data_IF_062717494758
#
_entry.id   IF_062717494758
#
_cell.length_a   1.000
_cell.length_b   1.000
_cell.length_c   1.000
_cell.angle_alpha   90.00
_cell.angle_beta   90.00
_cell.angle_gamma   90.00
#
_symmetry.space_group_name_H-M   'P 1'
#
loop_
_entity.id
_entity.type
_entity.pdbx_description
1 polymer ?
#
# COMPACT_ATOMS: atom_id res chain seq x y z
N UNK A 1 12.52 14.79 -8.99
CA UNK A 1 12.30 13.60 -8.76
C UNK A 1 14.26 13.19 -8.18
N UNK A 2 14.93 13.50 -7.28
CA UNK A 2 16.14 12.99 -7.14
C UNK A 2 16.52 11.99 -6.71
N UNK A 3 15.12 10.59 -5.89
CA UNK A 3 15.72 9.82 -5.16
C UNK A 3 14.73 8.41 -6.02
N UNK A 4 14.45 8.84 -7.39
CA UNK A 4 14.01 7.67 -8.05
C UNK A 4 14.21 7.09 -9.09
N UNK A 5 14.33 5.66 -9.36
CA UNK A 5 15.29 5.02 -10.48
C UNK A 5 14.43 3.45 -10.63
N UNK A 6 14.55 3.82 -12.21
CA UNK A 6 14.00 2.03 -12.97
C UNK A 6 15.04 1.48 -13.47
N UNK A 7 15.73 2.23 -13.89
CA UNK A 7 17.95 1.31 -14.69
C UNK A 7 18.73 1.88 -13.91
N UNK A 8 19.97 1.64 -14.29
CA UNK A 8 21.33 2.43 -13.28
C UNK A 8 21.78 3.33 -15.24
N UNK A 9 22.75 4.17 -14.68
CA UNK A 9 23.09 5.15 -15.49
C UNK A 9 24.08 4.35 -16.68
N UNK A 10 24.60 4.63 -17.63
CA UNK A 10 25.53 3.96 -19.04
C UNK A 10 26.52 3.68 -18.24
N UNK A 11 27.02 4.59 -17.68
CA UNK A 11 29.34 4.30 -16.89
C UNK A 11 28.72 3.10 -16.03
N UNK A 12 27.40 2.48 -15.30
CA UNK A 12 27.72 1.20 -14.34
C UNK A 12 27.18 0.39 -15.25
N UNK A 13 26.75 0.46 -16.67
CA UNK A 13 26.17 -1.37 -16.75
C UNK A 13 27.38 -2.19 -17.24
N UNK A 14 28.46 -1.63 -17.65
CA UNK A 14 29.82 -2.66 -17.96
C UNK A 14 30.07 -3.09 -16.66
N UNK A 15 29.57 -2.55 -15.25
CA UNK A 15 29.87 -3.40 -14.04
C UNK A 15 28.35 -3.87 -13.34
N UNK A 16 27.54 -3.85 -13.72
CA UNK A 16 26.51 -4.76 -13.64
C UNK A 16 26.46 -6.62 -13.66
N UNK A 17 26.15 -7.25 -13.21
CA UNK A 17 26.23 -8.45 -13.15
C UNK A 17 25.56 -8.99 -14.70
N UNK A 18 26.10 -10.46 -15.44
CA UNK A 18 24.83 -10.56 -16.55
C UNK A 18 23.97 -11.07 -15.81
N UNK A 19 22.83 -10.89 -16.41
CA UNK A 19 21.30 -11.62 -16.06
C UNK A 19 20.94 -13.02 -16.75
N UNK A 20 20.96 -13.05 -18.07
CA UNK A 20 20.58 -13.74 -18.96
C UNK A 20 21.23 -14.14 -20.18
N UNK A 21 21.24 -15.30 -20.88
CA UNK A 21 22.44 -15.18 -22.28
C UNK A 21 20.91 -14.91 -23.33
N UNK A 22 21.25 -14.18 -23.97
CA UNK A 22 19.77 -13.90 -25.09
C UNK A 22 18.80 -14.40 -24.92
N UNK A 23 17.84 -13.56 -26.40
CA UNK A 23 16.63 -13.90 -26.34
C UNK A 23 15.75 -14.71 -27.77
N UNK A 24 16.92 -15.91 -27.59
CA UNK A 24 16.86 -17.05 -28.66
C UNK A 24 16.03 -17.85 -28.77
N UNK A 25 15.22 -18.00 -27.52
CA UNK A 25 14.07 -19.08 -27.05
C UNK A 25 12.68 -18.66 -27.25
N UNK A 26 12.65 -17.30 -27.36
CA UNK A 26 11.05 -16.32 -27.36
C UNK A 26 11.13 -15.78 -29.04
N UNK A 27 12.36 -15.66 -29.50
CA UNK A 27 12.42 -16.23 -31.19
C UNK A 27 12.15 -17.06 -32.20
N UNK A 28 11.59 -18.31 -31.39
CA UNK A 28 11.08 -19.31 -31.75
C UNK A 28 9.83 -19.56 -31.48
N UNK A 29 9.53 -19.22 -30.45
CA UNK A 29 7.94 -19.03 -30.00
C UNK A 29 7.33 -18.14 -31.15
N UNK A 30 7.70 -16.69 -31.57
CA UNK A 30 6.80 -15.24 -32.31
C UNK A 30 6.83 -15.91 -33.29
N UNK A 31 6.02 -15.82 -34.33
CA UNK A 31 6.12 -15.87 -36.08
C UNK A 31 6.09 -14.34 -36.51
N UNK A 32 7.06 -14.01 -36.41
CA UNK A 32 7.30 -12.08 -36.65
C UNK A 32 7.84 -11.66 -36.71
N UNK A 33 8.49 -10.85 -37.50
CA UNK A 33 10.01 -10.76 -38.21
C UNK A 33 10.31 -9.04 -38.01
N UNK A 34 9.52 -8.45 -36.95
CA UNK A 34 9.43 -7.08 -37.08
C UNK A 34 10.34 -6.36 -35.80
N UNK A 35 11.25 -7.60 -34.99
CA UNK A 35 11.85 -6.99 -34.06
C UNK A 35 13.33 -7.28 -33.55
N UNK A 36 13.54 -6.56 -32.98
CA UNK A 36 15.16 -6.30 -32.56
C UNK A 36 15.84 -7.08 -32.20
N UNK A 37 16.54 -8.63 -32.20
CA UNK A 37 16.04 -9.53 -31.35
C UNK A 37 17.76 -9.74 -30.66
N UNK A 38 17.61 -9.58 -29.38
CA UNK A 38 19.03 -9.19 -28.70
C UNK A 38 19.79 -10.62 -28.83
N UNK A 39 21.34 -10.89 -29.04
CA UNK A 39 21.99 -11.96 -29.15
C UNK A 39 22.95 -11.87 -28.22
N UNK A 40 23.67 -12.86 -27.35
CA UNK A 40 24.53 -12.72 -26.44
C UNK A 40 23.84 -12.50 -24.94
N UNK A 41 24.56 -12.28 -24.09
CA UNK A 41 24.90 -12.40 -22.71
C UNK A 41 24.59 -11.02 -22.42
N UNK A 42 22.74 -10.53 -21.60
CA UNK A 42 22.31 -9.83 -21.09
C UNK A 42 22.95 -8.92 -19.95
N UNK A 43 23.47 -7.53 -19.74
CA UNK A 43 23.82 -6.77 -18.57
C UNK A 43 23.59 -5.52 -18.77
N UNK A 44 23.05 -4.89 -17.65
CA UNK A 44 22.40 -3.79 -17.15
C UNK A 44 21.68 -3.25 -18.13
N UNK A 45 20.41 -4.28 -18.50
CA UNK A 45 19.34 -4.07 -19.40
C UNK A 45 18.06 -4.70 -18.56
N UNK A 46 16.86 -4.56 -18.97
CA UNK A 46 15.50 -5.38 -18.20
C UNK A 46 15.22 -6.83 -19.03
N UNK A 47 14.84 -7.20 -17.96
CA UNK A 47 15.21 -8.79 -18.73
C UNK A 47 14.34 -9.20 -19.48
N UNK A 48 12.66 -8.63 -18.87
CA UNK A 48 11.66 -8.59 -19.95
C UNK A 48 11.92 -8.13 -21.60
N UNK A 49 11.13 -9.09 -22.37
CA UNK A 49 11.13 -9.02 -23.83
C UNK A 49 10.45 -7.38 -24.46
N UNK A 50 9.32 -7.85 -23.79
CA UNK A 50 8.72 -6.93 -23.94
C UNK A 50 8.83 -5.22 -23.77
N UNK A 51 8.82 -5.13 -22.33
CA UNK A 51 9.99 -3.80 -21.72
C UNK A 51 11.08 -3.60 -22.37
N UNK A 52 11.93 -4.55 -22.55
CA UNK A 52 13.30 -3.86 -23.71
C UNK A 52 13.00 -3.99 -24.79
N UNK A 53 11.21 -4.52 -25.89
CA UNK A 53 11.65 -3.39 -27.40
C UNK A 53 10.57 -2.32 -27.47
N UNK A 54 10.39 -2.32 -25.87
CA UNK A 54 9.62 -0.89 -25.88
C UNK A 54 10.83 0.39 -25.43
N UNK A 55 12.20 0.26 -25.33
CA UNK A 55 13.13 0.92 -24.78
C UNK A 55 13.16 0.85 -23.02
N UNK A 56 13.40 -0.35 -22.55
CA UNK A 56 12.77 -0.42 -21.13
C UNK A 56 11.72 0.34 -20.52
N UNK A 57 10.18 0.29 -21.22
CA UNK A 57 9.25 0.51 -20.86
C UNK A 57 8.34 -0.35 -21.38
N UNK A 58 7.89 -1.03 -19.90
CA UNK A 58 6.58 -2.02 -19.90
C UNK A 58 5.77 -1.03 -18.29
N UNK A 59 4.87 -0.54 -18.58
CA UNK A 59 4.02 0.13 -17.69
C UNK A 59 3.83 -0.04 -16.16
N UNK A 60 4.00 0.43 -14.95
CA UNK A 60 3.81 0.56 -13.60
C UNK A 60 4.86 0.02 -13.02
N UNK A 61 6.10 -0.28 -13.53
CA UNK A 61 7.20 -0.46 -12.21
C UNK A 61 7.87 0.73 -12.13
N UNK A 62 8.10 1.58 -11.28
CA UNK A 62 9.38 1.96 -11.20
C UNK A 62 9.66 3.49 -9.38
N UNK A 63 8.54 3.46 -8.86
CA UNK A 63 8.80 4.66 -8.09
C UNK A 63 8.31 4.21 -6.04
N UNK A 64 9.02 3.88 -5.84
CA UNK A 64 9.20 4.10 -4.31
C UNK A 64 8.98 5.29 -3.68
N UNK A 65 7.38 5.77 -3.68
CA UNK A 65 7.06 7.25 -3.60
C UNK A 65 6.77 7.59 -1.99
N UNK A 66 8.02 8.60 -1.49
CA UNK A 66 7.89 9.30 -0.30
C UNK A 66 6.43 9.54 -0.02
N UNK A 67 6.20 10.67 0.60
CA UNK A 67 5.11 11.93 0.61
C UNK A 67 5.80 12.96 0.11
N UNK A 68 7.12 13.00 -0.03
CA UNK A 68 7.70 14.01 -0.87
C UNK A 68 7.80 13.55 -2.15
N UNK A 69 7.26 12.61 -2.75
CA UNK A 69 7.56 12.42 -4.65
C UNK A 69 6.00 12.31 -4.23
N UNK A 70 4.82 12.32 -3.89
CA UNK A 70 3.55 12.39 -3.69
C UNK A 70 3.15 13.88 -3.76
N UNK A 71 4.20 14.57 -3.57
CA UNK A 71 4.70 16.61 -3.49
C UNK A 71 4.32 16.70 -4.78
N UNK A 72 5.84 15.77 -5.62
CA UNK A 72 6.23 15.92 -6.39
C UNK A 72 4.89 15.79 -7.66
N UNK A 73 4.05 14.82 -7.42
CA UNK A 73 2.85 14.55 -8.28
C UNK A 73 1.99 15.25 -8.58
N UNK A 74 1.35 15.89 -9.43
CA UNK A 74 -0.27 16.88 -9.13
C UNK A 74 -0.82 15.89 -8.53
N UNK A 75 -0.81 14.72 -7.89
CA UNK A 75 -1.99 14.16 -7.33
C UNK A 75 -2.66 14.81 -5.64
N UNK A 76 -1.33 15.06 -5.02
CA UNK A 76 -1.76 16.02 -3.50
C UNK A 76 -1.85 17.47 -4.34
N UNK A 77 -1.34 18.20 -4.72
CA UNK A 77 -1.29 19.43 -5.07
C UNK A 77 -2.43 20.45 -5.03
N UNK A 78 -2.73 21.39 -3.79
CA UNK A 78 -3.92 21.78 -3.67
C UNK A 78 -4.69 21.37 -3.17
N UNK A 79 -4.46 20.02 -2.59
CA UNK A 79 -5.47 19.00 -1.89
C UNK A 79 -5.95 19.18 -0.41
N UNK A 80 -6.79 18.55 0.02
CA UNK A 80 -7.16 18.50 1.22
C UNK A 80 -7.12 17.27 1.62
N UNK A 81 -6.45 16.78 2.36
CA UNK A 81 -6.15 15.30 2.60
C UNK A 81 -7.06 14.32 3.89
N UNK A 82 -7.50 13.23 3.64
CA UNK A 82 -8.16 12.86 4.91
C UNK A 82 -6.91 11.19 4.98
N UNK A 83 -6.09 11.40 6.09
CA UNK A 83 -5.26 10.22 5.77
C UNK A 83 -5.87 9.72 6.81
N UNK A 84 -5.75 7.85 6.03
CA UNK A 84 -6.04 6.67 6.63
C UNK A 84 -4.61 5.61 6.92
N UNK A 85 -4.35 5.81 8.42
CA UNK A 85 -2.94 5.70 8.79
C UNK A 85 -2.97 4.81 9.59
N UNK A 86 -2.29 4.35 10.98
CA UNK A 86 -2.23 3.77 12.03
C UNK A 86 -0.23 4.50 12.39
N UNK A 87 0.42 3.89 13.70
CA UNK A 87 1.47 4.05 14.04
C UNK A 87 2.46 2.77 13.05
N UNK A 88 1.93 1.94 12.08
CA UNK A 88 3.01 1.50 10.94
C UNK A 88 3.28 2.42 10.05
N UNK A 89 2.35 3.55 9.48
CA UNK A 89 2.14 4.75 8.64
C UNK A 89 3.37 5.32 9.27
N UNK A 90 4.60 4.46 8.76
CA UNK A 90 6.09 5.39 8.23
C UNK A 90 7.11 5.11 7.67
N UNK A 91 7.91 6.15 7.42
CA UNK A 91 8.89 5.89 6.31
C UNK A 91 10.27 5.09 6.61
N UNK A 92 11.26 4.88 6.05
CA UNK A 92 12.18 3.44 6.25
C UNK A 92 13.20 4.44 7.45
N UNK A 93 12.88 5.37 7.66
CA UNK A 93 13.47 6.40 9.14
C UNK A 93 12.90 6.45 10.67
N UNK A 94 11.25 5.21 10.40
CA UNK A 94 10.34 5.41 11.07
C UNK A 94 9.36 6.83 11.49
N UNK A 95 9.45 7.74 10.74
CA UNK A 95 8.27 8.73 11.07
C UNK A 95 7.82 8.57 9.89
N UNK A 96 6.33 9.36 11.38
CA UNK A 96 5.10 8.85 10.86
C UNK A 96 4.61 9.44 9.83
N UNK A 97 3.54 9.25 9.10
CA UNK A 97 3.46 9.80 7.53
C UNK A 97 2.23 10.81 7.81
N UNK A 98 1.44 11.04 9.07
CA UNK A 98 0.61 11.84 9.43
C UNK A 98 1.73 13.67 9.70
N UNK A 99 2.79 13.32 10.03
CA UNK A 99 4.30 14.27 10.30
C UNK A 99 4.20 14.75 8.47
N UNK A 100 4.97 13.89 8.11
CA UNK A 100 5.18 14.02 6.67
C UNK A 100 4.52 14.72 5.74
N UNK A 101 2.77 14.44 5.95
CA UNK A 101 1.37 15.09 5.29
C UNK A 101 1.71 16.58 6.01
N UNK A 102 2.02 16.84 7.28
CA UNK A 102 1.79 17.78 7.74
C UNK A 102 2.72 18.78 7.29
N UNK A 103 3.77 18.58 7.25
CA UNK A 103 5.28 19.01 6.59
C UNK A 103 5.36 19.79 5.58
N UNK A 104 4.27 19.13 4.48
CA UNK A 104 4.12 18.76 3.01
C UNK A 104 3.76 20.62 2.37
N UNK A 105 4.07 21.56 2.29
CA UNK A 105 3.65 22.67 1.54
C UNK A 105 2.59 22.75 1.07
N UNK A 106 2.51 21.78 -0.54
CA UNK A 106 1.41 21.99 -1.46
C UNK A 106 0.36 21.41 -0.76
N UNK A 107 0.18 20.53 0.27
CA UNK A 107 -1.22 19.79 0.42
C UNK A 107 -1.64 20.23 1.71
N UNK A 108 -2.56 20.32 1.90
CA UNK A 108 -3.24 20.35 3.81
C UNK A 108 -3.63 19.09 4.34
N UNK A 109 -3.24 18.32 5.35
CA UNK A 109 -3.24 17.27 6.29
C UNK A 109 -5.26 18.09 7.07
N UNK A 110 -5.89 17.19 6.64
CA UNK A 110 -7.11 17.79 7.47
C UNK A 110 -8.21 16.79 8.12
N UNK A 111 -7.70 15.75 7.94
CA UNK A 111 -8.21 14.73 8.89
C UNK A 111 -7.45 13.62 9.01
N UNK A 112 -7.36 12.54 10.23
CA UNK A 112 -6.73 11.66 10.41
C UNK A 112 -7.84 10.24 10.52
N UNK A 113 -7.81 9.18 9.87
CA UNK A 113 -8.78 8.13 10.10
C UNK A 113 -7.81 6.87 10.54
N UNK A 114 -8.22 6.38 12.07
CA UNK A 114 -7.77 5.32 12.10
C UNK A 114 -8.06 3.93 11.92
N UNK A 115 -7.89 2.66 11.89
CA UNK A 115 -8.89 1.45 11.89
C UNK A 115 -8.49 0.66 13.53
N UNK A 116 -8.97 -0.50 13.03
CA UNK A 116 -9.05 -1.13 14.72
C UNK A 116 -7.85 -1.66 15.66
N UNK A 117 -7.20 -1.30 17.25
CA UNK A 117 -6.22 -0.89 17.78
C UNK A 117 -5.57 0.45 17.42
N UNK A 118 -6.61 1.13 16.72
CA UNK A 118 -6.34 2.69 17.45
C UNK A 118 -5.14 3.36 17.00
N UNK A 119 -4.37 4.87 16.84
CA UNK A 119 -3.61 5.71 16.52
C UNK A 119 -2.44 4.88 16.75
N UNK A 120 -2.09 4.77 18.49
CA UNK A 120 -1.01 4.89 18.91
C UNK A 120 -0.86 3.04 18.90
N UNK A 121 -2.00 2.09 18.28
CA UNK A 121 -1.70 0.42 18.45
C UNK A 121 -1.21 -0.09 20.54
N UNK A 122 -2.07 1.15 21.19
CA UNK A 122 -1.87 0.88 22.21
C UNK A 122 -3.37 0.56 23.22
N UNK A 123 -4.26 0.67 22.24
CA UNK A 123 -5.82 0.67 22.96
C UNK A 123 -6.27 -0.93 22.52
N UNK A 124 -6.34 -1.09 23.61
CA UNK A 124 -7.05 -2.71 23.77
C UNK A 124 -8.59 -2.48 23.56
N UNK A 125 -9.02 -3.11 23.17
CA UNK A 125 -10.57 -3.23 22.43
C UNK A 125 -11.36 -2.00 23.38
N UNK A 126 -12.67 -1.36 22.54
CA UNK A 126 -13.84 -0.68 22.85
C UNK A 126 -13.95 0.43 23.23
N UNK A 127 -12.82 1.42 23.48
CA UNK A 127 -12.52 2.67 23.90
C UNK A 127 -13.21 3.61 22.87
N UNK A 128 -13.73 4.29 22.32
CA UNK A 128 -14.42 5.40 21.80
C UNK A 128 -12.91 6.45 22.15
N UNK A 129 -11.74 6.56 21.30
CA UNK A 129 -11.22 7.95 21.47
C UNK A 129 -11.67 8.85 20.96
N UNK A 130 -12.21 9.54 21.63
CA UNK A 130 -12.64 11.25 21.10
C UNK A 130 -11.21 12.30 21.36
N UNK A 131 -11.57 12.91 19.98
CA UNK A 131 -10.01 13.62 19.73
C UNK A 131 -10.16 14.75 20.93
N UNK A 132 -10.60 14.38 22.02
CA UNK A 132 -10.13 15.61 23.46
C UNK A 132 -9.03 14.80 24.21
N UNK A 133 -8.85 13.54 24.27
CA UNK A 133 -8.02 12.85 25.31
C UNK A 133 -6.73 12.12 24.69
N UNK A 134 -5.91 12.67 23.63
CA UNK A 134 -4.72 12.85 23.15
C UNK A 134 -3.75 13.75 24.21
N UNK A 135 -3.36 13.34 25.31
CA UNK A 135 -3.13 13.64 26.37
C UNK A 135 -1.38 13.08 25.35
N UNK A 136 -1.11 13.65 23.60
CA UNK A 136 0.35 13.27 23.52
C UNK A 136 1.40 14.26 23.38
N UNK A 137 2.22 14.33 23.89
CA UNK A 137 3.06 15.52 23.63
C UNK A 137 3.87 15.30 21.79
N UNK A 138 3.55 14.62 21.44
CA UNK A 138 3.90 14.52 19.74
C UNK A 138 2.69 15.12 19.07
N UNK A 139 1.43 15.02 19.31
CA UNK A 139 0.73 16.26 18.99
C UNK A 139 0.85 17.98 19.18
N UNK A 140 1.53 18.31 19.87
CA UNK A 140 2.12 19.33 20.43
C UNK A 140 2.37 20.22 19.81
N UNK A 141 2.84 19.86 18.29
CA UNK A 141 2.91 21.17 17.10
C UNK A 141 1.97 21.85 16.98
N UNK A 142 1.89 23.21 16.87
CA UNK A 142 0.23 23.68 17.00
C UNK A 142 -0.39 23.53 15.86
N UNK A 143 0.23 23.08 14.44
CA UNK A 143 -0.44 22.59 13.30
C UNK A 143 -1.08 21.21 12.98
N UNK A 144 -0.25 20.03 14.03
CA UNK A 144 -1.00 18.89 13.84
C UNK A 144 -2.34 18.84 14.77
N UNK A 145 -2.01 19.72 16.16
CA UNK A 145 -3.22 19.94 17.71
C UNK A 145 -4.40 20.12 16.85
N UNK A 146 -4.79 20.87 16.09
CA UNK A 146 -6.04 21.24 14.80
C UNK A 146 -6.74 20.12 14.00
N UNK A 147 -5.99 19.00 13.57
CA UNK A 147 -6.49 17.89 12.62
C UNK A 147 -7.13 17.02 13.68
N UNK A 148 -8.25 16.70 13.36
CA UNK A 148 -9.10 15.78 13.62
C UNK A 148 -8.56 14.30 13.67
N UNK A 149 -9.25 13.42 14.61
CA UNK A 149 -8.45 11.60 14.28
C UNK A 149 -10.00 11.41 14.68
N UNK A 150 -10.32 10.22 13.99
CA UNK A 150 -11.43 9.78 14.03
C UNK A 150 -11.11 8.34 13.81
N UNK A 151 -11.67 7.59 14.51
CA UNK A 151 -11.96 5.85 14.98
C UNK A 151 -12.61 4.95 13.54
N UNK A 152 -11.88 4.22 12.68
CA UNK A 152 -13.01 3.38 12.13
C UNK A 152 -13.09 2.00 12.81
N UNK A 153 -13.77 2.13 13.49
CA UNK A 153 -13.76 0.59 14.60
C UNK A 153 -15.09 1.20 15.72
N UNK A 154 -15.74 -0.52 15.89
CA UNK A 154 -16.88 -0.61 16.59
C UNK A 154 -17.72 0.43 16.05
N UNK A 155 -18.41 0.91 16.67
CA UNK A 155 -19.81 1.69 16.27
C UNK A 155 -19.61 2.74 14.37
N UNK A 156 -18.59 2.98 14.41
CA UNK A 156 -18.22 3.55 12.66
C UNK A 156 -16.76 2.90 12.39
N UNK A 157 -17.18 2.13 11.18
CA UNK A 157 -16.32 1.20 10.98
C UNK A 157 -15.97 1.99 9.07
N UNK A 158 -16.67 2.89 8.93
CA UNK A 158 -16.81 3.72 7.69
C UNK A 158 -16.64 5.56 8.05
N UNK A 159 -15.77 5.80 7.27
CA UNK A 159 -16.06 7.53 7.54
C UNK A 159 -17.06 8.04 7.25
N UNK A 160 -17.50 9.34 8.13
CA UNK A 160 -19.73 9.76 8.17
C UNK A 160 -19.23 10.55 6.92
N UNK A 161 -20.27 11.28 6.20
CA UNK A 161 -20.30 12.15 5.62
C UNK A 161 -20.02 13.61 6.13
N UNK A 162 -20.28 13.70 7.34
CA UNK A 162 -19.37 14.94 7.82
C UNK A 162 -18.16 14.93 8.85
N UNK A 163 -17.45 13.79 8.20
CA UNK A 163 -16.34 13.76 8.57
C UNK A 163 -15.34 13.70 7.03
N UNK A 164 -16.11 13.39 6.12
CA UNK A 164 -15.23 13.48 4.58
C UNK A 164 -15.65 15.13 4.17
N UNK A 165 -16.45 15.94 4.73
CA UNK A 165 -16.48 17.72 4.57
C UNK A 165 -14.92 18.09 4.29
N UNK A 166 -15.15 18.76 3.06
CA UNK A 166 -13.55 19.51 2.94
C UNK A 166 -12.66 18.90 2.21
N UNK A 167 -12.70 16.88 2.10
CA UNK A 167 -11.80 16.59 1.91
C UNK A 167 -11.89 16.32 0.40
N UNK A 168 -10.65 16.49 -0.17
CA UNK A 168 -10.57 16.11 -1.46
C UNK A 168 -9.83 14.89 -2.28
N UNK A 169 -8.65 14.76 -1.29
CA UNK A 169 -8.10 13.38 -1.62
C UNK A 169 -8.20 12.08 0.42
N UNK A 170 -8.97 10.99 -0.28
CA UNK A 170 -8.01 10.20 1.00
C UNK A 170 -6.82 9.01 0.74
N UNK A 171 -6.18 9.16 1.76
CA UNK A 171 -4.90 8.60 1.46
C UNK A 171 -5.08 7.26 2.78
N UNK A 172 -4.84 5.91 1.61
CA UNK A 172 -4.33 5.29 2.68
C UNK A 172 -2.98 4.64 2.69
N UNK A 173 -2.56 4.43 3.84
CA UNK A 173 -0.94 3.93 4.14
C UNK A 173 -1.00 3.44 5.61
N UNK A 174 -0.82 2.53 5.83
CA UNK A 174 -0.39 1.31 6.80
C UNK A 174 -0.30 -0.21 6.35
N UNK A 175 0.56 -1.03 7.25
CA UNK A 175 0.93 -1.90 7.03
C UNK A 175 -0.09 -3.00 7.51
N UNK A 176 -0.56 -3.92 6.43
CA UNK A 176 -1.61 -5.12 6.23
C UNK A 176 -0.51 -6.70 6.72
N UNK A 177 -0.76 -7.57 6.93
CA UNK A 177 -0.18 -8.77 6.93
C UNK A 177 -0.46 -10.09 6.28
N UNK A 178 -0.97 -9.63 5.06
CA UNK A 178 -1.59 -10.60 3.70
C UNK A 178 -2.88 -11.50 4.22
N UNK A 179 -3.31 -11.38 5.39
CA UNK A 179 -4.25 -12.57 5.67
C UNK A 179 -5.97 -11.85 5.66
N UNK A 180 -7.46 -12.48 5.12
CA UNK A 180 -8.52 -12.36 5.19
C UNK A 180 -9.22 -11.77 6.07
N UNK A 181 -8.92 -12.39 7.09
CA UNK A 181 -9.61 -12.06 8.51
C UNK A 181 -8.51 -10.77 9.29
N UNK A 182 -7.77 -10.19 8.70
CA UNK A 182 -6.73 -9.11 9.58
C UNK A 182 -7.91 -7.77 8.72
N UNK A 183 -8.23 -7.10 9.62
CA UNK A 183 -9.31 -6.50 9.12
C UNK A 183 -8.94 -5.14 8.90
N UNK A 184 -7.78 -4.58 8.57
CA UNK A 184 -7.35 -3.85 8.07
C UNK A 184 -7.68 -3.51 6.38
N UNK A 185 -7.68 -4.44 5.45
CA UNK A 185 -8.35 -4.43 4.42
C UNK A 185 -10.15 -4.53 4.63
N UNK A 186 -11.04 -4.37 5.56
CA UNK A 186 -11.94 -4.27 5.50
C UNK A 186 -12.24 -2.57 5.93
N UNK A 187 -11.32 -1.92 6.44
CA UNK A 187 -11.32 -0.67 6.17
C UNK A 187 -10.54 0.17 5.26
N UNK A 188 -9.98 -0.75 4.53
CA UNK A 188 -9.98 -0.23 2.93
C UNK A 188 -11.00 -0.22 2.30
N UNK A 189 -11.96 -1.41 2.02
CA UNK A 189 -12.71 -1.37 1.42
C UNK A 189 -14.01 -0.38 1.59
N UNK A 190 -14.17 -0.65 2.78
CA UNK A 190 -15.25 0.48 3.36
C UNK A 190 -14.59 2.21 3.37
N UNK A 191 -13.75 2.58 3.11
CA UNK A 191 -13.27 3.51 3.02
C UNK A 191 -13.23 4.38 1.61
N UNK A 192 -12.87 3.00 0.98
CA UNK A 192 -13.20 3.14 -0.89
C UNK A 192 -14.70 3.67 -1.57
N UNK A 193 -15.43 2.26 -0.58
CA UNK A 193 -17.06 3.09 -0.54
C UNK A 193 -17.82 4.44 -0.52
N UNK A 194 -17.12 4.51 0.55
CA UNK A 194 -16.74 6.33 1.14
C UNK A 194 -16.83 7.41 0.24
N UNK A 195 -15.68 7.08 -0.13
CA UNK A 195 -14.69 8.20 -1.02
C UNK A 195 -15.86 7.36 -2.53
N UNK A 196 -15.86 6.45 -3.09
CA UNK A 196 -16.68 6.61 -3.46
C UNK A 196 -18.22 7.22 -4.37
N UNK A 197 -18.58 7.36 -3.22
CA UNK A 197 -20.32 7.96 -2.54
C UNK A 197 -20.16 9.18 -2.78
N UNK A 198 -19.11 9.64 -2.25
CA UNK A 198 -18.71 11.62 -2.51
C UNK A 198 -17.94 11.86 -3.89
N UNK A 199 -17.62 11.36 -4.67
CA UNK A 199 -16.93 11.43 -5.22
C UNK A 199 -15.43 12.33 -5.26
N UNK A 200 -14.59 11.58 -4.03
CA UNK A 200 -13.31 12.06 -3.21
C UNK A 200 -12.37 10.99 -3.89
N UNK A 201 -10.95 11.37 -4.36
CA UNK A 201 -9.95 10.53 -4.67
C UNK A 201 -9.28 10.01 -4.20
N UNK A 202 -9.51 8.71 -4.18
CA UNK A 202 -9.17 7.63 -3.56
C UNK A 202 -7.13 7.69 -3.87
N UNK A 203 -5.85 7.49 -3.02
CA UNK A 203 -4.55 6.60 -3.28
C UNK A 203 -4.75 5.90 -2.18
N UNK A 204 -3.55 4.70 -2.56
CA UNK A 204 -3.39 3.67 -1.71
C UNK A 204 -1.89 3.38 -1.74
N UNK A 205 -1.35 4.25 -1.00
CA UNK A 205 0.41 4.13 -0.60
C UNK A 205 0.76 2.20 -0.22
N UNK A 206 0.86 1.87 -1.79
CA UNK A 206 1.23 0.46 -1.52
C UNK A 206 2.47 -0.26 -0.56
N UNK A 207 2.51 -1.42 0.07
CA UNK A 207 3.13 -1.75 1.30
C UNK A 207 3.38 -3.08 1.18
N UNK A 208 4.80 -3.82 1.84
CA UNK A 208 4.98 -5.37 0.93
C UNK A 208 3.83 -6.33 1.82
N UNK A 209 3.40 -7.28 1.05
CA UNK A 209 2.96 -8.23 1.85
C UNK A 209 4.04 -9.15 2.39
N UNK A 210 3.89 -9.20 4.16
CA UNK A 210 5.02 -9.60 4.94
C UNK A 210 5.25 -11.28 4.81
N UNK A 211 3.97 -12.34 4.81
CA UNK A 211 4.16 -13.22 4.04
C UNK A 211 3.71 -13.60 2.67
N UNK A 212 4.86 -12.83 1.84
CA UNK A 212 4.75 -12.92 0.30
C UNK A 212 3.74 -12.96 -0.28
N UNK A 213 3.77 -12.52 -2.16
CA UNK A 213 2.86 -12.53 -3.08
C UNK A 213 2.87 -14.04 -3.61
N UNK A 214 3.78 -14.55 -3.45
CA UNK A 214 3.79 -16.00 -3.89
C UNK A 214 3.21 -16.74 -4.32
N UNK A 215 2.08 -17.25 -3.07
CA UNK A 215 1.39 -18.08 -2.86
C UNK A 215 0.09 -17.58 -1.82
N UNK A 216 -1.15 -18.37 -2.58
CA UNK A 216 -1.97 -18.31 -2.30
C UNK A 216 -3.10 -19.42 -1.58
N UNK A 217 -3.37 -19.90 -0.15
CA UNK A 217 -3.95 -20.72 1.05
C UNK A 217 -5.33 -20.28 1.31
N UNK A 218 -5.61 -21.92 1.66
CA UNK A 218 -7.41 -21.84 2.31
C UNK A 218 -8.20 -21.55 1.77
N UNK A 219 -9.76 -21.87 2.12
CA UNK A 219 -10.82 -21.08 1.49
C UNK A 219 -10.98 -20.07 0.63
N UNK A 220 -11.96 -20.12 -0.69
CA UNK A 220 -12.46 -18.75 -0.20
C UNK A 220 -13.43 -18.35 0.44
N UNK A 221 -14.18 -17.45 0.50
CA UNK A 221 -15.18 -17.37 1.42
C UNK A 221 -16.13 -17.48 1.06
N UNK A 222 -17.23 -18.26 1.33
CA UNK A 222 -18.56 -18.52 0.52
C UNK A 222 -19.35 -17.53 0.97
N UNK A 223 -20.13 -17.19 -0.28
CA UNK A 223 -21.11 -15.70 -0.71
C UNK A 223 -22.18 -15.80 0.51
N UNK A 224 -22.08 -14.77 1.19
CA UNK A 224 -23.00 -15.07 2.13
C UNK A 224 -22.52 -14.55 3.71
N UNK A 225 -21.13 -15.52 3.74
CA UNK A 225 -20.24 -15.06 4.90
C UNK A 225 -19.34 -14.07 5.13
N UNK A 226 -19.78 -13.31 4.15
CA UNK A 226 -19.24 -11.83 3.80
C UNK A 226 -19.27 -10.89 5.46
N UNK A 227 -18.38 -10.51 6.30
CA UNK A 227 -18.56 -9.76 7.62
C UNK A 227 -17.19 -9.03 8.08
N UNK A 228 -17.21 -8.20 8.52
CA UNK A 228 -15.82 -7.54 9.09
C UNK A 228 -14.43 -8.01 8.97
N UNK A 229 -14.24 -9.56 9.60
CA UNK A 229 -13.62 -10.29 9.19
C UNK A 229 -13.06 -10.83 8.15
N UNK A 230 -13.87 -11.01 7.03
CA UNK A 230 -14.00 -11.70 5.87
C UNK A 230 -14.91 -10.67 4.60
N UNK A 231 -13.97 -9.43 4.56
CA UNK A 231 -15.20 -8.48 3.81
C UNK A 231 -15.17 -8.99 2.19
N UNK A 232 -14.57 -9.58 1.77
CA UNK A 232 -14.10 -10.07 0.72
C UNK A 232 -14.48 -11.18 -0.04
N UNK A 233 -13.99 -11.86 -1.16
CA UNK A 233 -14.66 -13.10 -1.83
C UNK A 233 -12.71 -13.52 -2.02
N UNK A 234 -11.37 -13.26 -1.07
CA UNK A 234 -10.56 -13.79 -1.34
C UNK A 234 -9.93 -15.23 -0.44
N UNK A 235 -9.16 -15.61 -0.66
CA UNK A 235 -8.48 -17.03 0.14
C UNK A 235 -8.29 -16.34 1.62
N UNK A 236 -8.09 -17.56 2.50
CA UNK A 236 -6.86 -16.90 4.11
C UNK A 236 -5.55 -16.44 3.46
N UNK A 237 -4.86 -16.85 3.25
CA UNK A 237 -3.61 -15.84 2.55
C UNK A 237 -3.96 -15.72 0.72
N UNK A 238 -4.27 -14.39 0.90
CA UNK A 238 -4.82 -14.10 -0.72
C UNK A 238 -4.01 -13.66 -1.42
N UNK A 239 -2.47 -13.77 -1.01
CA UNK A 239 -1.09 -13.29 -1.98
C UNK A 239 -1.09 -11.63 -2.98
N UNK A 240 -1.52 -11.23 -2.38
CA UNK A 240 -1.78 -9.73 -3.35
C UNK A 240 -0.91 -9.04 -2.32
N UNK A 241 -0.73 -7.78 -2.64
CA UNK A 241 -0.35 -6.44 -1.82
C UNK A 241 -1.60 -5.47 -1.89
N UNK A 242 -1.28 -4.37 -0.49
CA UNK A 242 -2.52 -3.68 -0.30
C UNK A 242 -2.98 -3.41 -1.75
N UNK A 243 -2.17 -2.66 -2.42
CA UNK A 243 -2.55 -2.04 -3.40
C UNK A 243 -2.99 -2.96 -4.57
N UNK A 244 -2.58 -3.70 -4.92
CA UNK A 244 -3.49 -4.96 -5.83
C UNK A 244 -4.26 -5.36 -5.25
N UNK A 245 -4.64 -5.30 -4.12
CA UNK A 245 -6.19 -6.00 -3.19
C UNK A 245 -7.18 -4.88 -3.79
N UNK A 246 -6.52 -3.26 -3.44
CA UNK A 246 -7.48 -2.57 -3.71
C UNK A 246 -7.72 -2.37 -5.27
N UNK A 247 -6.79 -2.45 -6.24
CA UNK A 247 -7.60 -2.76 -7.55
C UNK A 247 -8.08 -3.51 -7.95
N UNK A 248 -8.47 -4.81 -7.03
CA UNK A 248 -9.24 -6.00 -6.80
C UNK A 248 -10.30 -5.33 -6.51
N UNK A 249 -10.96 -4.98 -5.77
CA UNK A 249 -11.78 -4.18 -5.19
C UNK A 249 -12.64 -3.14 -5.59
N UNK A 250 -11.69 -2.06 -6.13
CA UNK A 250 -12.02 -1.79 -7.39
C UNK A 250 -12.94 -2.44 -8.40
N UNK A 251 -12.20 -3.33 -9.21
CA UNK A 251 -12.67 -3.95 -10.04
C UNK A 251 -14.35 -4.53 -9.56
N UNK A 252 -14.52 -5.35 -8.45
CA UNK A 252 -15.60 -5.94 -8.03
C UNK A 252 -16.42 -5.47 -7.12
N UNK A 253 -16.01 -4.14 -6.55
CA UNK A 253 -16.87 -4.14 -5.40
C UNK A 253 -17.36 -2.32 -5.44
N UNK A 254 -16.22 -1.48 -6.33
CA UNK A 254 -16.37 -0.19 -6.12
C UNK A 254 -15.71 0.44 -7.47
N UNK A 255 -16.56 -0.11 -8.55
CA UNK A 255 -15.96 -0.08 -10.21
C UNK A 255 -16.07 1.91 -10.33
N UNK A 256 -16.90 2.53 -9.27
CA UNK A 256 -16.84 4.14 -9.44
C UNK A 256 -15.98 5.06 -8.47
N UNK A 257 -15.17 4.30 -8.29
CA UNK A 257 -13.61 4.97 -7.06
C UNK A 257 -12.54 4.95 -7.96
N UNK A 258 -12.47 6.20 -7.81
CA UNK A 258 -11.54 7.40 -8.67
C UNK A 258 -9.70 7.00 -8.04
N UNK A 259 -9.73 5.97 -7.69
CA UNK A 259 -8.27 4.72 -7.12
C UNK A 259 -7.40 5.38 -7.95
N UNK A 260 -6.02 5.39 -7.35
CA UNK A 260 -4.62 5.18 -7.73
C UNK A 260 -3.91 4.43 -6.65
N UNK A 261 -2.70 4.07 -7.25
CA UNK A 261 -2.20 3.03 -6.39
C UNK A 261 -0.48 3.99 -6.92
N UNK A 262 -0.15 4.22 -5.51
CA UNK A 262 1.10 4.45 -5.92
C UNK A 262 2.26 2.91 -4.55
N UNK A 263 2.72 2.83 -6.35
CA UNK A 263 2.85 1.26 -6.32
C UNK A 263 4.38 0.91 -5.63
N UNK A 264 4.55 -0.03 -4.91
CA UNK A 264 5.72 -0.37 -4.64
C UNK A 264 7.16 -0.87 -5.90
N UNK A 265 8.36 -0.49 -5.33
CA UNK A 265 9.81 -0.88 -6.59
C UNK A 265 10.25 -1.93 -6.00
N UNK A 266 11.13 -2.98 -7.13
CA UNK A 266 11.99 -3.56 -6.17
C UNK A 266 11.34 -4.37 -5.18
N UNK A 267 10.19 -4.71 -4.99
CA UNK A 267 9.21 -5.59 -4.34
C UNK A 267 9.12 -6.34 -5.43
N UNK A 268 9.57 -8.05 -4.62
CA UNK A 268 9.63 -9.25 -5.62
C UNK A 268 8.17 -9.81 -5.02
N UNK A 269 6.80 -10.51 -5.79
CA UNK A 269 5.63 -11.30 -5.20
C UNK A 269 6.99 -12.38 -4.26
N UNK A 270 8.27 -12.64 -4.76
CA UNK A 270 8.84 -13.80 -3.65
C UNK A 270 9.47 -13.64 -2.05
N UNK A 271 9.45 -12.12 -2.16
CA UNK A 271 9.99 -11.34 -0.88
C UNK A 271 9.35 -11.50 0.33
N UNK A 272 9.93 -11.84 1.13
CA UNK A 272 9.63 -11.77 2.81
C UNK A 272 9.66 -10.44 3.04
N UNK A 273 8.96 -10.49 4.05
CA UNK A 273 9.24 -9.17 4.66
C UNK A 273 10.56 -8.71 5.41
N UNK A 274 11.36 -9.26 5.69
CA UNK A 274 12.60 -9.47 6.24
C UNK A 274 13.99 -8.77 4.82
N UNK A 275 13.90 -10.03 3.79
CA UNK A 275 14.37 -9.42 2.34
C UNK A 275 14.40 -8.25 1.83
N UNK A 276 12.97 -7.15 2.66
CA UNK A 276 12.79 -5.91 2.15
C UNK A 276 13.91 -4.88 2.66
N UNK A 277 14.49 -4.96 3.97
CA UNK A 277 15.83 -4.63 4.49
C UNK A 277 14.29 -3.36 5.45
N UNK A 278 13.34 -3.04 5.29
CA UNK A 278 12.34 -2.51 6.38
C UNK A 278 12.11 -2.77 7.23
N UNK A 279 12.59 -1.96 8.57
CA UNK A 279 11.86 -2.22 10.03
C UNK A 279 10.15 -2.89 10.25
N UNK A 280 10.21 -3.83 11.10
CA UNK A 280 9.18 -4.38 11.01
C UNK A 280 8.06 -3.52 12.25
N UNK A 281 7.23 -2.70 12.43
CA UNK A 281 6.53 -1.98 13.24
C UNK A 281 5.34 -2.94 13.62
N UNK A 282 4.99 -3.68 14.80
CA UNK A 282 4.35 -4.57 14.91
C UNK A 282 2.45 -3.84 14.85
N UNK A 283 1.94 -4.35 13.64
CA UNK A 283 0.56 -3.71 13.50
C UNK A 283 -0.87 -3.79 14.07
N UNK A 284 -0.16 -5.09 15.51
CA UNK A 284 -1.18 -4.96 16.35
C UNK A 284 -0.37 -5.52 18.01
N UNK A 285 -1.15 -5.47 19.14
CA UNK A 285 -0.12 -6.10 20.04
C UNK A 285 0.10 -7.39 19.99
N UNK A 286 -1.09 -7.98 19.28
CA UNK A 286 -0.99 -9.43 19.35
C UNK A 286 -0.18 -9.66 18.11
N UNK A 287 0.39 -8.87 17.10
CA UNK A 287 1.37 -9.00 16.37
C UNK A 287 2.67 -8.72 16.39
N UNK A 288 3.22 -8.97 17.18
CA UNK A 288 5.11 -8.56 17.52
C UNK A 288 5.51 -8.70 16.24
N UNK A 289 5.82 -9.72 15.76
CA UNK A 289 6.69 -10.44 15.18
C UNK A 289 6.48 -10.91 13.36
N UNK A 290 7.22 -10.78 12.41
CA UNK A 290 7.30 -11.27 11.20
C UNK A 290 7.01 -12.93 11.51
N UNK A 291 7.41 -13.85 12.37
CA UNK A 291 7.11 -15.00 12.69
C UNK A 291 5.23 -15.10 13.07
N UNK A 292 4.77 -14.30 14.26
CA UNK A 292 3.96 -14.23 14.19
C UNK A 292 2.92 -14.06 12.94
N UNK A 293 3.37 -13.29 12.08
CA UNK A 293 2.49 -13.08 10.42
C UNK A 293 2.64 -14.05 9.86
N UNK A 294 3.16 -14.65 9.70
CA UNK A 294 3.65 -16.18 8.91
C UNK A 294 2.44 -17.26 9.23
N UNK A 295 2.57 -17.53 11.15
CA UNK A 295 1.59 -18.63 11.31
C UNK A 295 0.30 -17.96 11.61
N UNK A 296 -0.02 -16.83 11.64
CA UNK A 296 -1.28 -16.20 12.10
C UNK A 296 -2.09 -16.97 10.64
N UNK A 297 -2.10 -16.62 9.88
CA UNK A 297 -3.05 -17.32 9.03
C UNK A 297 -3.54 -18.80 8.93
N UNK A 298 -2.49 -19.62 9.92
CA UNK A 298 -3.38 -21.15 10.00
C UNK A 298 -3.64 -21.31 11.53
N UNK A 299 -3.16 -20.21 12.40
CA UNK A 299 -3.43 -20.86 13.78
C UNK A 299 -4.67 -19.90 14.31
N UNK A 300 -4.94 -18.67 13.54
CA UNK A 300 -6.38 -18.22 13.95
C UNK A 300 -7.69 -18.65 14.43
N UNK A 301 -7.61 -19.68 13.51
CA UNK A 301 -8.98 -20.28 13.17
C UNK A 301 -9.35 -21.61 13.86
N UNK A 302 -8.14 -21.35 15.46
CA UNK A 302 -8.49 -22.78 16.18
C UNK A 302 -9.49 -22.24 17.52
#
# INVERSE_FOLDING_TARGET
MEWTRFNPPQAWREHCAATEDSNSFERRMVNYERYDWREGVIIGQVHDENAHFLGGVSGNAGLFSTSTDLEKSDWIRGKSIGLITNHTGVDATLRSNYRLFSEVPACRLSAIFSPEHGFWGAVQDGIAVNSLDVSDENLSQPHLASVPVYSLYGQSIRPTVSQLEGIDLLVYDMQDIGARYYTYISTLLHAMEAASDHGIEFVVADRPNPITCNAVEGPILARGCESFVGIHTVPIRYGLTIGELATLLKAERVPACRLKVAWMHGYERRMWYDDTGLQWVPPSPNMPTLTTAILYPGLVLV
#
